data_IF_862161534680
#
_entry.id   IF_862161534680
#
_cell.length_a   1.000
_cell.length_b   1.000
_cell.length_c   1.000
_cell.angle_alpha   90.00
_cell.angle_beta   90.00
_cell.angle_gamma   90.00
#
_symmetry.space_group_name_H-M   'P 1'
#
loop_
_entity.id
_entity.type
_entity.pdbx_description
1 polymer ?
#
# COMPACT_ATOMS: atom_id res chain seq x y z
N UNK A 1 2.27 -3.07 -56.30
CA UNK A 1 2.80 -3.89 -54.96
C UNK A 1 3.75 -3.19 -54.08
N UNK A 2 3.65 -2.13 -53.18
CA UNK A 2 3.85 -1.20 -52.01
C UNK A 2 3.33 -1.27 -50.98
N UNK A 3 3.40 -2.29 -50.04
CA UNK A 3 3.07 -2.29 -48.75
C UNK A 3 3.57 -1.07 -47.16
N UNK A 4 2.95 -0.45 -47.70
CA UNK A 4 3.48 0.53 -46.24
C UNK A 4 3.86 -0.31 -44.77
N UNK A 5 4.47 -0.34 -44.63
CA UNK A 5 4.56 -1.29 -43.11
C UNK A 5 5.02 0.12 -42.41
N UNK A 6 3.65 0.02 -41.43
CA UNK A 6 3.99 1.71 -40.73
C UNK A 6 4.56 1.22 -39.04
N UNK A 7 5.71 1.67 -38.68
CA UNK A 7 6.35 1.19 -37.74
C UNK A 7 5.60 1.77 -36.78
N UNK A 8 4.85 0.95 -35.95
CA UNK A 8 4.69 1.25 -34.29
C UNK A 8 5.56 1.36 -33.96
N UNK A 9 6.21 2.55 -33.46
CA UNK A 9 7.18 2.99 -32.69
C UNK A 9 6.38 2.97 -31.02
N UNK A 10 6.54 1.45 -30.74
CA UNK A 10 6.58 1.06 -29.29
C UNK A 10 7.08 2.19 -28.34
N UNK A 11 6.58 2.80 -27.21
CA UNK A 11 7.54 3.19 -25.90
C UNK A 11 7.89 2.21 -25.54
N UNK A 12 9.47 2.36 -24.74
CA UNK A 12 9.60 1.43 -23.92
C UNK A 12 8.95 1.20 -23.05
N UNK A 13 8.92 -0.35 -22.46
CA UNK A 13 7.99 -0.76 -21.25
C UNK A 13 8.61 -0.14 -20.23
N UNK A 14 7.51 0.99 -19.80
CA UNK A 14 7.85 1.95 -18.40
C UNK A 14 8.15 0.84 -17.57
N UNK A 15 8.91 1.43 -16.90
CA UNK A 15 9.39 0.31 -15.87
C UNK A 15 8.44 0.24 -14.39
N UNK A 16 8.54 -0.86 -13.86
CA UNK A 16 7.57 -1.52 -12.82
C UNK A 16 7.28 -0.33 -12.20
N UNK A 17 5.80 0.03 -12.13
CA UNK A 17 5.57 0.83 -10.87
C UNK A 17 5.76 0.33 -9.63
N UNK A 18 6.17 1.11 -8.74
CA UNK A 18 5.97 0.66 -7.84
C UNK A 18 5.36 1.40 -6.70
N UNK A 19 4.64 0.15 -6.18
CA UNK A 19 3.44 0.33 -4.98
C UNK A 19 4.31 1.07 -3.52
N UNK A 20 4.05 2.34 -3.61
CA UNK A 20 4.01 2.97 -2.19
C UNK A 20 2.75 2.73 -1.21
N UNK A 21 2.94 3.00 0.09
CA UNK A 21 1.86 2.87 1.13
C UNK A 21 2.12 4.31 1.67
N UNK A 22 0.85 4.80 1.62
CA UNK A 22 0.48 5.74 2.16
C UNK A 22 -0.19 5.83 3.80
N UNK A 23 0.48 4.84 4.54
CA UNK A 23 0.18 4.91 5.76
C UNK A 23 0.06 5.92 6.71
N UNK A 24 1.81 6.52 6.71
CA UNK A 24 1.97 7.58 7.29
C UNK A 24 1.12 8.58 7.53
N UNK A 25 0.72 9.43 6.29
CA UNK A 25 -0.44 9.85 6.19
C UNK A 25 -1.80 9.66 6.63
N UNK A 26 -1.99 8.52 6.50
CA UNK A 26 -3.52 7.62 6.79
C UNK A 26 -3.63 7.88 8.42
N UNK A 27 -2.04 7.69 9.62
CA UNK A 27 -2.33 7.60 10.81
C UNK A 27 -2.32 8.93 11.33
N UNK A 28 -2.07 10.10 10.18
CA UNK A 28 -2.15 11.46 10.74
C UNK A 28 -3.31 11.76 10.34
N UNK A 29 -4.15 11.67 9.66
CA UNK A 29 -5.67 11.85 9.32
C UNK A 29 -6.26 11.68 10.06
N UNK A 30 -5.87 10.03 10.77
CA UNK A 30 -7.22 9.53 11.95
C UNK A 30 -6.81 9.39 13.23
N UNK A 31 -5.44 11.16 13.39
CA UNK A 31 -4.99 11.07 14.60
C UNK A 31 -4.03 9.90 15.89
N UNK A 32 -3.72 9.10 14.51
CA UNK A 32 -2.53 8.48 14.85
C UNK A 32 -1.33 8.36 15.23
N UNK A 33 -0.94 8.70 16.19
CA UNK A 33 0.44 9.24 16.56
C UNK A 33 1.99 7.66 16.28
N UNK A 34 1.27 6.98 17.08
CA UNK A 34 2.51 5.48 17.53
C UNK A 34 2.44 4.83 16.84
N UNK A 35 2.72 3.97 16.08
CA UNK A 35 2.93 2.38 15.34
C UNK A 35 2.58 1.47 16.62
N UNK A 36 2.54 1.92 17.90
CA UNK A 36 2.13 0.85 18.91
C UNK A 36 0.90 0.86 19.14
N UNK A 37 0.22 2.60 18.70
CA UNK A 37 -1.29 2.85 18.95
C UNK A 37 -2.13 1.87 17.45
N UNK A 38 -1.70 2.23 16.44
CA UNK A 38 -1.69 1.12 14.86
C UNK A 38 -1.79 0.04 15.04
N UNK A 39 -1.06 -0.62 15.82
CA UNK A 39 -0.97 -1.96 16.30
C UNK A 39 -1.54 -2.28 17.76
N UNK A 40 -1.96 -2.11 18.41
CA UNK A 40 -2.94 -2.43 19.14
C UNK A 40 -4.65 -2.00 18.76
N UNK A 41 -5.08 -1.32 17.76
CA UNK A 41 -6.00 -0.90 17.13
C UNK A 41 -6.35 -2.05 16.52
N UNK A 42 -5.57 -2.58 14.92
CA UNK A 42 -5.34 -3.91 14.08
C UNK A 42 -5.61 -4.93 15.24
N UNK A 43 -5.42 -5.08 16.38
CA UNK A 43 -5.38 -6.73 16.81
C UNK A 43 -6.50 -6.50 17.55
N UNK A 44 -7.03 -5.26 17.99
CA UNK A 44 -8.17 -5.07 18.39
C UNK A 44 -9.90 -5.73 17.66
N UNK A 45 -8.98 -5.72 16.40
CA UNK A 45 -10.42 -6.08 15.12
C UNK A 45 -9.63 -7.83 14.81
N UNK A 46 -8.61 -8.14 15.34
CA UNK A 46 -8.48 -9.82 15.04
C UNK A 46 -7.27 -9.91 14.31
N UNK A 47 -6.63 -8.59 13.70
CA UNK A 47 -5.35 -8.98 12.53
C UNK A 47 -4.04 -9.06 13.56
N UNK A 48 -3.67 -10.53 13.31
CA UNK A 48 -2.37 -10.64 13.68
C UNK A 48 -1.15 -10.23 13.00
N UNK A 49 -0.60 -9.12 13.45
CA UNK A 49 0.82 -8.97 12.96
C UNK A 49 1.69 -8.33 14.27
N UNK A 50 3.25 -9.07 14.09
CA UNK A 50 4.12 -8.75 14.73
C UNK A 50 4.53 -6.93 14.66
N UNK A 51 4.83 -6.58 15.98
CA UNK A 51 5.10 -5.11 15.93
C UNK A 51 6.29 -4.40 14.89
N UNK A 52 7.48 -5.35 15.07
CA UNK A 52 8.45 -5.43 13.35
C UNK A 52 7.91 -5.00 11.99
N UNK A 53 6.54 -6.00 11.85
CA UNK A 53 6.16 -5.81 10.56
C UNK A 53 5.22 -4.94 10.20
N UNK A 54 4.80 -4.55 11.08
CA UNK A 54 3.81 -3.23 10.73
C UNK A 54 4.65 -1.73 10.84
N UNK A 55 6.06 -1.92 11.76
CA UNK A 55 7.06 -0.65 11.70
C UNK A 55 7.71 -0.50 10.04
N UNK A 56 7.82 -2.38 9.54
CA UNK A 56 8.53 -2.39 8.32
C UNK A 56 6.98 -1.89 6.99
N UNK A 57 5.72 -2.12 7.43
CA UNK A 57 4.67 -1.78 7.10
C UNK A 57 4.43 -0.18 7.06
N UNK A 58 4.73 0.76 7.65
CA UNK A 58 4.32 2.08 7.90
C UNK A 58 5.56 2.58 7.38
N UNK A 59 6.68 2.37 7.70
CA UNK A 59 8.04 2.65 6.86
C UNK A 59 8.10 2.48 5.07
N UNK A 60 7.42 2.05 4.36
CA UNK A 60 7.32 1.51 3.30
C UNK A 60 8.73 0.30 2.85
N UNK A 61 9.13 -0.51 3.91
CA UNK A 61 10.25 -1.66 3.54
C UNK A 61 9.96 -2.95 4.19
N UNK A 62 8.39 -3.12 4.16
CA UNK A 62 7.72 -4.56 3.68
C UNK A 62 8.23 -4.92 1.91
N UNK A 63 8.41 -6.34 2.39
CA UNK A 63 8.45 -6.98 0.66
C UNK A 63 6.81 -7.52 0.35
N UNK A 64 6.16 -8.03 1.48
CA UNK A 64 4.97 -8.16 1.04
C UNK A 64 3.55 -8.23 2.13
N UNK A 65 2.40 -8.13 1.92
CA UNK A 65 1.25 -7.84 2.56
C UNK A 65 0.34 -8.82 2.74
N UNK A 66 -0.20 -9.38 3.75
CA UNK A 66 -1.50 -10.24 4.18
C UNK A 66 -2.72 -9.84 4.01
N UNK A 67 -3.48 -10.52 2.88
CA UNK A 67 -5.29 -9.42 2.57
C UNK A 67 -5.74 -9.57 4.18
N UNK A 68 -5.44 -10.26 5.03
CA UNK A 68 -6.30 -9.65 6.42
C UNK A 68 -5.26 -8.54 6.74
N UNK A 69 -4.15 -8.45 6.75
CA UNK A 69 -4.23 -6.82 6.87
C UNK A 69 -4.48 -5.83 6.14
N UNK A 70 -4.30 -5.97 5.01
CA UNK A 70 -5.20 -5.07 3.90
C UNK A 70 -6.38 -4.80 4.62
N UNK A 71 -7.38 -5.52 4.33
CA UNK A 71 -8.62 -5.47 5.04
C UNK A 71 -8.42 -4.98 6.71
N UNK A 72 -7.86 -5.38 7.27
CA UNK A 72 -8.14 -4.67 8.59
C UNK A 72 -7.23 -3.22 8.85
N UNK A 73 -6.07 -2.88 7.88
CA UNK A 73 -6.02 -1.05 7.72
C UNK A 73 -6.94 -0.32 6.76
N UNK A 74 -7.87 -1.68 5.65
CA UNK A 74 -8.53 -0.37 5.48
C UNK A 74 -9.87 -0.50 5.80
N UNK A 75 -10.09 -0.91 6.77
CA UNK A 75 -11.31 -1.24 7.84
C UNK A 75 -10.89 -0.17 8.98
N UNK A 76 -9.72 -0.28 9.18
CA UNK A 76 -9.49 0.91 10.86
C UNK A 76 -9.54 2.20 10.03
N UNK A 77 -9.14 2.41 8.84
CA UNK A 77 -8.79 3.42 8.42
C UNK A 77 -9.75 4.15 6.94
N UNK A 78 -11.29 3.09 7.66
CA UNK A 78 -12.53 3.72 6.82
C UNK A 78 -12.07 4.12 5.66
N UNK A 79 -11.50 3.25 4.66
CA UNK A 79 -11.77 3.67 3.48
C UNK A 79 -10.81 2.69 2.42
N UNK A 80 -10.89 2.73 0.86
CA UNK A 80 -11.04 1.36 0.51
C UNK A 80 -9.44 0.99 0.36
N UNK A 81 -8.99 -0.28 0.00
CA UNK A 81 -7.92 -0.54 -0.28
C UNK A 81 -6.63 -0.11 -1.16
N UNK A 82 -7.20 0.11 -2.18
CA UNK A 82 -6.97 1.45 -3.26
C UNK A 82 -5.91 2.35 -2.28
N UNK A 83 -6.66 3.24 -1.74
CA UNK A 83 -6.40 4.42 -1.24
C UNK A 83 -5.60 4.18 0.23
N UNK A 84 -4.87 2.55 0.77
CA UNK A 84 -3.60 2.49 1.11
C UNK A 84 -2.68 3.16 0.34
N UNK A 85 -2.73 3.17 -0.65
CA UNK A 85 -1.12 3.14 -1.92
C UNK A 85 -1.56 5.01 -1.99
N UNK A 86 -0.61 5.32 -2.65
CA UNK A 86 0.18 6.50 -3.27
C UNK A 86 -0.31 6.63 -4.67
N UNK A 87 -1.39 7.27 -4.90
CA UNK A 87 -1.91 7.52 -6.71
C UNK A 87 0.02 7.30 -6.97
N UNK A 88 0.06 7.06 -8.21
CA UNK A 88 1.33 6.79 -9.47
C UNK A 88 1.26 7.70 -10.27
#
# INVERSE_FOLDING_TARGET
MQTSKTHKTQAPPAAPRKAVLRIQVLMAEHEIRFVTELWTRLHAMGVEISHSQLTRVVNNSTKSLSIDLLEGLATLFDCPVSNLFKDA
#
